data_IF_732981017588
#
_entry.id   IF_732981017588
#
_cell.length_a   1.000
_cell.length_b   1.000
_cell.length_c   1.000
_cell.angle_alpha   90.00
_cell.angle_beta   90.00
_cell.angle_gamma   90.00
#
_symmetry.space_group_name_H-M   'P 1'
#
loop_
_entity.id
_entity.type
_entity.pdbx_description
1 polymer ?
#
# COMPACT_ATOMS: atom_id res chain seq x y z
N UNK A 1 -11.10 23.97 -24.98
CA UNK A 1 -10.32 24.23 -26.51
C UNK A 1 -8.73 23.38 -25.63
N UNK A 2 -8.22 23.48 -26.72
CA UNK A 2 -6.95 22.40 -26.97
C UNK A 2 -5.74 22.37 -25.75
N UNK A 3 -5.19 21.09 -25.68
CA UNK A 3 -4.01 20.98 -26.26
C UNK A 3 -2.91 20.41 -25.96
N UNK A 4 -2.30 19.81 -25.39
CA UNK A 4 -1.68 18.80 -25.94
C UNK A 4 -0.07 19.15 -26.66
N UNK A 5 0.89 18.47 -26.40
CA UNK A 5 2.31 18.44 -27.40
C UNK A 5 3.43 19.01 -26.26
N UNK A 6 4.04 18.14 -26.08
CA UNK A 6 5.09 17.45 -26.13
C UNK A 6 6.19 18.19 -26.38
N UNK A 7 7.50 17.67 -25.89
CA UNK A 7 8.59 16.81 -26.18
C UNK A 7 9.38 16.09 -25.89
N UNK A 8 10.41 14.93 -25.59
CA UNK A 8 11.47 14.49 -25.94
C UNK A 8 11.63 13.91 -24.94
N UNK A 9 12.22 12.65 -24.84
CA UNK A 9 13.46 11.97 -26.08
C UNK A 9 12.95 10.77 -26.66
N UNK A 10 13.20 10.74 -27.87
CA UNK A 10 13.19 9.71 -28.54
C UNK A 10 14.57 9.56 -28.75
N UNK A 11 14.86 8.04 -28.02
CA UNK A 11 16.31 7.91 -29.09
C UNK A 11 17.11 6.35 -28.38
N UNK A 12 16.59 5.41 -28.87
CA UNK A 12 17.64 4.37 -29.52
C UNK A 12 16.83 3.25 -30.40
N UNK A 13 16.01 3.50 -30.97
CA UNK A 13 15.56 1.90 -32.63
C UNK A 13 17.49 2.98 -33.26
N UNK A 14 18.14 1.99 -33.17
CA UNK A 14 18.92 1.49 -34.48
C UNK A 14 19.87 0.67 -34.39
N UNK A 15 19.67 -1.07 -34.76
CA UNK A 15 20.33 -1.70 -35.39
C UNK A 15 21.49 -1.76 -35.76
N UNK A 16 22.82 -1.84 -34.66
CA UNK A 16 24.22 -1.78 -35.64
C UNK A 16 23.88 -3.12 -36.70
N UNK A 17 23.79 -2.80 -38.12
CA UNK A 17 24.22 -3.23 -39.24
C UNK A 17 25.86 -2.82 -39.30
N UNK A 18 26.53 -4.01 -38.81
CA UNK A 18 28.49 -4.06 -39.16
C UNK A 18 28.35 -4.41 -40.60
N UNK A 19 28.46 -3.09 -41.44
CA UNK A 19 28.80 -3.37 -42.35
C UNK A 19 30.76 -3.75 -42.20
N UNK A 20 30.39 -4.87 -43.01
CA UNK A 20 31.85 -5.89 -43.06
C UNK A 20 33.03 -4.85 -43.28
N UNK A 21 34.57 -5.36 -43.03
CA UNK A 21 35.50 -4.50 -43.37
C UNK A 21 35.67 -4.64 -44.99
N UNK A 22 35.73 -3.34 -45.58
CA UNK A 22 35.70 -2.70 -47.10
C UNK A 22 37.37 -3.56 -47.61
N UNK A 23 37.54 -4.59 -47.83
CA UNK A 23 38.55 -4.87 -48.45
C UNK A 23 39.21 -3.69 -49.54
N UNK A 24 40.38 -3.26 -49.21
CA UNK A 24 40.49 -2.26 -50.84
C UNK A 24 41.94 -2.73 -51.01
N UNK A 25 42.05 -3.50 -51.94
CA UNK A 25 43.49 -4.46 -52.81
C UNK A 25 44.46 -3.96 -53.59
N UNK A 26 44.40 -2.79 -52.91
CA UNK A 26 45.35 -1.79 -53.99
C UNK A 26 46.75 -2.07 -52.75
N UNK A 27 46.71 -2.08 -51.61
CA UNK A 27 48.21 -2.33 -51.16
C UNK A 27 49.15 -3.02 -51.50
N UNK A 28 49.26 -4.03 -52.16
CA UNK A 28 50.23 -4.98 -52.62
C UNK A 28 50.17 -5.36 -54.34
N UNK A 29 50.77 -4.88 -55.09
CA UNK A 29 50.96 -5.51 -56.28
C UNK A 29 52.58 -5.86 -56.05
N UNK A 30 53.07 -7.67 -56.28
CA UNK A 30 53.06 -8.04 -57.69
C UNK A 30 53.12 -9.49 -57.63
N UNK A 31 53.06 -9.92 -58.72
CA UNK A 31 53.28 -11.42 -59.53
C UNK A 31 52.14 -12.15 -59.74
N UNK A 32 51.92 -12.71 -60.73
CA UNK A 32 50.95 -14.00 -60.97
C UNK A 32 51.44 -15.43 -60.59
N UNK A 33 50.67 -16.26 -59.87
CA UNK A 33 50.78 -17.58 -60.95
C UNK A 33 50.00 -18.89 -61.27
N UNK A 34 49.48 -19.61 -61.34
CA UNK A 34 48.26 -20.18 -62.66
C UNK A 34 47.01 -21.02 -62.05
N UNK A 35 46.39 -20.98 -63.13
CA UNK A 35 44.78 -21.83 -63.07
C UNK A 35 45.12 -23.45 -62.86
N UNK A 36 44.05 -23.07 -61.47
CA UNK A 36 44.29 -24.88 -60.98
C UNK A 36 42.32 -25.32 -61.48
N UNK A 37 41.93 -25.86 -62.58
CA UNK A 37 41.16 -26.55 -62.65
C UNK A 37 40.25 -27.04 -61.67
N UNK A 38 38.85 -26.69 -60.84
CA UNK A 38 38.35 -26.81 -59.64
C UNK A 38 36.94 -28.14 -59.84
N UNK A 39 36.89 -29.40 -58.98
CA UNK A 39 36.32 -30.09 -59.27
C UNK A 39 34.72 -30.19 -58.92
N UNK A 40 33.97 -31.40 -58.69
CA UNK A 40 32.57 -30.90 -58.95
C UNK A 40 31.85 -30.60 -57.53
N UNK A 41 31.01 -29.92 -57.66
CA UNK A 41 30.43 -29.42 -56.59
C UNK A 41 29.40 -30.68 -56.18
N UNK A 42 29.22 -30.84 -54.67
CA UNK A 42 28.42 -31.26 -54.24
C UNK A 42 27.47 -30.84 -53.34
N UNK A 43 25.77 -31.12 -53.02
CA UNK A 43 24.87 -30.06 -52.51
C UNK A 43 25.35 -29.86 -51.12
N UNK A 44 25.17 -28.69 -50.84
CA UNK A 44 25.21 -28.64 -49.07
C UNK A 44 24.65 -28.74 -48.30
N UNK A 45 24.70 -29.58 -47.47
CA UNK A 45 24.33 -30.25 -46.15
C UNK A 45 23.50 -28.84 -45.61
N UNK A 46 22.40 -29.46 -45.19
CA UNK A 46 21.51 -27.78 -43.91
C UNK A 46 21.98 -28.05 -42.70
N UNK A 47 23.03 -27.42 -41.99
CA UNK A 47 23.11 -27.92 -40.58
C UNK A 47 22.14 -26.92 -40.33
N UNK A 48 20.97 -27.47 -39.07
CA UNK A 48 19.90 -27.28 -38.40
C UNK A 48 20.83 -25.89 -37.11
N UNK A 49 20.98 -24.70 -37.29
CA UNK A 49 20.79 -24.08 -36.32
C UNK A 49 19.76 -23.62 -35.07
N UNK A 50 19.77 -24.59 -34.61
CA UNK A 50 18.92 -24.33 -33.57
C UNK A 50 19.96 -23.89 -31.91
N UNK A 51 19.97 -22.79 -32.81
CA UNK A 51 20.31 -21.50 -31.54
C UNK A 51 18.85 -21.68 -30.36
N UNK A 52 19.05 -22.85 -29.74
CA UNK A 52 18.09 -22.85 -28.45
C UNK A 52 17.94 -21.77 -27.38
N UNK A 53 17.39 -20.85 -27.88
CA UNK A 53 16.88 -19.29 -26.78
C UNK A 53 15.97 -19.87 -26.20
N UNK A 54 16.50 -20.53 -24.42
CA UNK A 54 15.36 -21.28 -23.98
C UNK A 54 14.54 -20.14 -23.92
N UNK A 55 13.16 -21.05 -24.41
CA UNK A 55 11.77 -20.32 -24.21
C UNK A 55 11.23 -19.18 -22.57
N UNK A 56 12.07 -20.01 -21.58
CA UNK A 56 11.77 -19.56 -20.17
C UNK A 56 12.46 -18.31 -19.70
N UNK A 57 13.29 -17.56 -20.69
CA UNK A 57 14.19 -16.46 -20.22
C UNK A 57 12.94 -15.30 -20.43
N UNK A 58 11.80 -14.79 -21.66
CA UNK A 58 10.90 -14.04 -21.64
C UNK A 58 9.83 -14.27 -20.77
N UNK A 59 9.52 -15.51 -19.85
CA UNK A 59 8.46 -15.80 -19.06
C UNK A 59 8.85 -15.15 -18.26
N UNK A 60 10.26 -15.47 -17.16
CA UNK A 60 10.67 -14.38 -16.17
C UNK A 60 10.49 -13.55 -16.24
N UNK A 61 10.85 -13.01 -17.30
CA UNK A 61 11.59 -11.38 -17.31
C UNK A 61 9.82 -11.09 -17.41
N UNK A 62 8.63 -11.32 -17.76
CA UNK A 62 7.04 -10.82 -17.75
C UNK A 62 6.81 -10.84 -16.25
N UNK A 63 6.96 -11.90 -15.52
CA UNK A 63 6.97 -12.07 -14.10
C UNK A 63 7.30 -11.29 -13.17
N UNK A 64 8.70 -10.64 -13.76
CA UNK A 64 9.08 -10.02 -12.57
C UNK A 64 8.43 -8.46 -13.09
N UNK A 65 8.29 -7.93 -14.11
CA UNK A 65 7.19 -6.71 -14.42
C UNK A 65 5.80 -6.73 -14.18
N UNK A 66 5.50 -7.82 -13.85
CA UNK A 66 3.96 -7.68 -13.96
C UNK A 66 3.97 -8.22 -12.01
N UNK A 67 5.13 -8.61 -11.10
CA UNK A 67 4.99 -8.29 -10.10
C UNK A 67 5.76 -7.42 -9.47
N UNK A 68 6.26 -6.47 -9.82
CA UNK A 68 7.03 -5.31 -9.70
C UNK A 68 5.58 -3.97 -9.96
N UNK A 69 4.82 -4.61 -11.14
CA UNK A 69 3.76 -3.68 -11.12
C UNK A 69 2.50 -3.57 -10.21
N UNK A 70 2.27 -4.95 -10.05
CA UNK A 70 1.72 -5.12 -9.03
C UNK A 70 2.35 -4.68 -6.75
N UNK A 71 3.43 -4.43 -7.33
CA UNK A 71 3.46 -4.32 -6.03
C UNK A 71 3.63 -2.83 -6.08
N UNK A 72 4.13 -1.98 -7.28
CA UNK A 72 3.93 -0.68 -7.77
C UNK A 72 2.37 -0.06 -7.07
N UNK A 73 1.34 -0.77 -7.61
CA UNK A 73 0.27 -0.16 -7.47
C UNK A 73 -0.60 -0.52 -6.15
N UNK A 74 -0.19 -1.52 -5.33
CA UNK A 74 -0.36 -1.87 -3.81
C UNK A 74 0.63 -0.67 -2.90
N UNK A 75 1.70 -0.11 -3.08
CA UNK A 75 2.33 1.04 -3.21
C UNK A 75 1.20 2.07 -2.93
N UNK A 76 1.00 2.39 -4.15
CA UNK A 76 0.37 3.49 -4.54
C UNK A 76 -0.89 3.62 -3.60
N UNK A 77 -1.65 2.17 -3.81
CA UNK A 77 -3.49 2.23 -2.76
C UNK A 77 -2.59 2.49 -1.57
N UNK A 78 -1.67 1.94 -1.15
CA UNK A 78 -1.22 1.83 0.55
C UNK A 78 -1.09 3.82 0.86
N UNK A 79 0.07 4.71 -0.10
CA UNK A 79 0.03 5.90 0.28
C UNK A 79 -1.08 6.41 -0.20
N UNK A 80 -1.82 6.18 -1.17
CA UNK A 80 -3.37 7.43 -1.55
C UNK A 80 -4.37 6.87 0.10
N UNK A 81 -4.28 5.80 0.02
CA UNK A 81 -5.24 5.35 1.74
C UNK A 81 -4.67 6.37 3.04
N UNK A 82 -3.19 6.12 2.84
CA UNK A 82 -2.22 7.14 4.00
C UNK A 82 -2.76 8.29 3.83
N UNK A 83 -2.69 8.94 3.30
CA UNK A 83 -2.67 10.08 2.32
C UNK A 83 -4.58 10.69 2.89
N UNK A 84 -5.04 10.23 2.09
CA UNK A 84 -6.41 10.13 2.34
C UNK A 84 -6.73 10.28 3.94
N UNK A 85 -6.45 9.36 4.91
CA UNK A 85 -6.59 9.17 6.23
C UNK A 85 -6.29 10.41 6.83
N UNK A 86 -4.76 10.62 6.67
CA UNK A 86 -4.41 12.14 6.84
C UNK A 86 -5.22 13.39 6.31
N UNK A 87 -5.93 13.12 5.41
CA UNK A 87 -6.99 14.63 5.14
C UNK A 87 -7.99 14.30 5.55
N UNK A 88 -8.88 13.36 5.41
CA UNK A 88 -10.32 12.74 6.98
C UNK A 88 -9.99 12.75 7.86
N UNK A 89 -9.00 12.93 8.27
CA UNK A 89 -8.30 13.35 10.16
C UNK A 89 -8.20 14.68 10.51
N UNK A 90 -9.15 15.89 9.37
CA UNK A 90 -9.72 16.75 9.52
C UNK A 90 -11.04 16.71 9.66
N UNK A 91 -11.59 17.31 11.02
CA UNK A 91 -12.94 16.90 11.34
C UNK A 91 -14.14 17.91 10.36
N UNK A 92 -14.27 17.32 9.18
CA UNK A 92 -15.35 18.21 8.21
C UNK A 92 -16.43 16.82 8.14
N UNK A 93 -17.05 16.09 8.99
CA UNK A 93 -18.35 15.70 8.39
C UNK A 93 -19.53 16.90 8.12
N UNK A 94 -19.53 17.35 6.94
CA UNK A 94 -20.56 18.33 6.68
C UNK A 94 -20.12 19.16 5.49
N UNK A 95 -19.55 18.54 4.40
CA UNK A 95 -19.83 19.17 3.25
C UNK A 95 -19.89 17.64 2.23
N UNK A 96 -21.50 17.49 2.04
CA UNK A 96 -21.45 16.88 0.62
C UNK A 96 -21.51 17.81 -0.19
N UNK A 97 -20.04 17.99 -1.12
CA UNK A 97 -20.14 19.06 -1.96
C UNK A 97 -21.47 18.78 -3.36
N UNK A 98 -22.96 18.85 -2.99
CA UNK A 98 -24.33 19.40 -3.58
C UNK A 98 -23.83 21.04 -3.82
N UNK A 99 -23.88 21.43 -4.93
CA UNK A 99 -24.05 22.81 -5.24
C UNK A 99 -25.02 23.31 -4.37
N UNK A 100 -24.90 23.21 -3.18
CA UNK A 100 -25.94 24.08 -1.90
C UNK A 100 -25.37 24.80 -1.40
N UNK A 101 -25.81 25.93 -0.88
CA UNK A 101 -25.32 27.19 -0.50
C UNK A 101 -24.59 26.58 1.09
N UNK A 102 -23.81 27.30 1.87
CA UNK A 102 -23.01 26.42 2.93
C UNK A 102 -24.07 26.56 3.76
N UNK A 103 -24.90 26.14 4.27
CA UNK A 103 -26.20 25.87 5.56
C UNK A 103 -24.68 26.93 6.99
N UNK A 104 -25.33 27.86 7.30
CA UNK A 104 -24.84 28.66 8.66
C UNK A 104 -24.40 27.27 9.54
N UNK A 105 -23.21 27.22 10.52
CA UNK A 105 -23.02 25.96 11.42
C UNK A 105 -24.21 26.09 12.54
N UNK A 106 -24.46 25.14 12.57
CA UNK A 106 -25.72 24.98 13.98
C UNK A 106 -24.48 25.22 15.10
N UNK A 107 -25.22 26.68 15.35
CA UNK A 107 -24.89 27.22 16.84
C UNK A 107 -25.53 26.67 18.19
N UNK A 108 -26.84 25.94 17.62
CA UNK A 108 -27.85 24.92 18.49
C UNK A 108 -26.99 23.79 18.88
N UNK A 109 -25.88 23.25 18.37
CA UNK A 109 -25.44 21.70 18.73
C UNK A 109 -25.24 21.97 20.19
N UNK A 110 -25.63 21.20 21.09
CA UNK A 110 -25.17 20.79 22.73
C UNK A 110 -24.10 20.25 22.53
N UNK A 111 -23.07 20.96 23.78
CA UNK A 111 -21.44 20.39 23.08
C UNK A 111 -21.96 18.79 23.48
N UNK A 112 -20.94 17.99 22.85
CA UNK A 112 -21.71 16.60 23.20
C UNK A 112 -20.72 15.91 24.01
N UNK A 113 -21.43 15.17 25.11
CA UNK A 113 -20.67 14.68 26.15
C UNK A 113 -18.93 14.27 25.75
N UNK A 114 -18.03 14.61 27.15
CA UNK A 114 -16.65 13.99 26.86
C UNK A 114 -16.87 12.58 27.55
N UNK A 115 -16.04 11.43 26.84
CA UNK A 115 -15.97 10.06 27.27
C UNK A 115 -15.32 10.58 28.51
N UNK A 116 -15.85 9.49 29.38
CA UNK A 116 -15.20 8.78 30.54
C UNK A 116 -13.64 8.05 30.24
N UNK A 117 -13.04 9.13 30.82
CA UNK A 117 -11.83 8.53 30.24
C UNK A 117 -10.76 7.07 30.94
N UNK A 118 -11.30 7.12 32.29
CA UNK A 118 -11.06 6.16 33.36
C UNK A 118 -11.61 4.58 32.52
N UNK A 119 -13.19 4.63 32.50
CA UNK A 119 -13.39 3.64 31.50
C UNK A 119 -12.98 3.05 30.33
N UNK A 120 -12.46 4.10 28.78
CA UNK A 120 -11.72 3.80 28.12
C UNK A 120 -10.71 3.31 28.30
N UNK A 121 -9.74 3.81 29.24
CA UNK A 121 -8.54 3.39 29.55
C UNK A 121 -8.31 2.16 29.84
N UNK A 122 -9.66 1.55 31.17
CA UNK A 122 -9.52 0.11 31.42
C UNK A 122 -10.05 -0.77 30.36
N UNK A 123 -10.55 -0.19 29.39
CA UNK A 123 -11.15 -0.66 27.67
C UNK A 123 -10.00 -1.41 27.40
N UNK A 124 -9.06 -0.37 27.29
CA UNK A 124 -7.59 -0.45 26.47
C UNK A 124 -6.93 -1.74 26.87
N UNK A 125 -6.72 -1.52 28.43
CA UNK A 125 -6.04 -2.73 29.60
C UNK A 125 -6.66 -4.07 28.95
N UNK A 126 -8.26 -4.27 29.49
CA UNK A 126 -8.73 -5.57 29.24
C UNK A 126 -8.75 -5.81 28.08
N UNK A 127 -8.52 -4.91 26.86
CA UNK A 127 -8.14 -5.52 25.38
C UNK A 127 -7.18 -6.27 25.43
N UNK A 128 -5.31 -5.58 26.02
CA UNK A 128 -4.76 -6.09 26.06
C UNK A 128 -4.68 -7.73 26.71
N UNK A 129 -5.35 -7.90 28.11
CA UNK A 129 -5.15 -9.07 28.91
C UNK A 129 -6.22 -10.23 27.58
N UNK A 130 -6.83 -9.48 26.96
CA UNK A 130 -7.42 -10.48 25.85
C UNK A 130 -6.54 -10.65 24.33
N UNK A 131 -5.74 -10.16 24.46
CA UNK A 131 -4.59 -10.48 23.29
C UNK A 131 -3.98 -11.34 23.76
N UNK A 132 -3.22 -11.40 25.48
CA UNK A 132 -2.48 -11.88 25.75
C UNK A 132 -2.74 -13.89 26.00
N UNK A 133 -4.00 -13.53 26.04
CA UNK A 133 -4.80 -15.22 25.98
C UNK A 133 -4.08 -16.13 25.17
N UNK A 134 -4.34 -17.51 25.69
CA UNK A 134 -4.58 -18.59 24.90
C UNK A 134 -5.79 -18.83 24.04
N UNK A 135 -5.17 -17.88 22.99
CA UNK A 135 -6.88 -18.23 22.27
C UNK A 135 -6.15 -17.95 20.66
N UNK A 136 -6.82 -18.84 19.75
CA UNK A 136 -6.96 -18.48 18.04
C UNK A 136 -7.05 -17.02 17.65
N UNK A 137 -5.49 -17.13 16.78
CA UNK A 137 -5.20 -15.35 16.38
C UNK A 137 -6.51 -14.45 16.64
N UNK A 138 -7.21 -14.91 15.27
CA UNK A 138 -8.54 -14.07 14.97
C UNK A 138 -9.33 -13.34 16.23
N UNK A 139 -10.19 -14.99 16.66
CA UNK A 139 -10.76 -14.76 18.16
C UNK A 139 -10.10 -13.64 18.79
N UNK A 140 -8.85 -13.97 19.23
CA UNK A 140 -8.22 -13.04 20.32
C UNK A 140 -8.05 -11.61 19.81
N UNK A 141 -7.98 -11.21 18.78
CA UNK A 141 -8.13 -9.71 18.31
C UNK A 141 -9.86 -9.46 18.00
N UNK A 142 -10.90 -9.96 17.68
CA UNK A 142 -11.89 -9.87 17.95
C UNK A 142 -12.84 -9.83 18.70
N UNK A 143 -12.31 -10.41 19.86
CA UNK A 143 -13.03 -9.95 21.71
C UNK A 143 -12.34 -8.80 21.98
N UNK A 144 -10.91 -8.95 21.76
CA UNK A 144 -10.34 -7.25 22.49
C UNK A 144 -10.87 -6.22 21.78
N UNK A 145 -11.23 -6.57 20.64
CA UNK A 145 -12.35 -5.30 19.76
C UNK A 145 -13.63 -5.08 20.21
N UNK A 146 -14.19 -5.91 20.66
CA UNK A 146 -15.49 -5.84 20.99
C UNK A 146 -15.83 -5.30 22.59
N UNK A 147 -14.37 -5.94 23.18
CA UNK A 147 -14.02 -5.22 24.58
C UNK A 147 -14.40 -3.60 24.69
N UNK A 148 -13.54 -3.62 23.38
CA UNK A 148 -12.85 -1.92 23.59
C UNK A 148 -14.87 -0.82 22.89
N UNK A 149 -15.75 -1.41 22.19
CA UNK A 149 -16.50 -1.35 21.74
C UNK A 149 -17.40 -1.08 23.22
N UNK A 150 -17.53 -1.82 23.57
CA UNK A 150 -18.60 -2.27 25.05
C UNK A 150 -17.66 -0.47 25.64
N UNK A 151 -16.69 -0.53 25.78
CA UNK A 151 -15.80 0.12 27.07
C UNK A 151 -16.57 1.66 26.14
N UNK A 152 -16.51 1.85 24.96
CA UNK A 152 -17.13 3.04 24.31
C UNK A 152 -18.26 3.11 24.84
N UNK A 153 -19.39 2.29 24.41
CA UNK A 153 -20.22 2.64 24.75
C UNK A 153 -21.03 2.79 26.06
N UNK A 154 -20.15 2.22 27.09
CA UNK A 154 -20.08 2.60 28.86
C UNK A 154 -19.17 3.85 29.06
N UNK A 155 -18.61 4.77 28.13
CA UNK A 155 -17.89 5.95 28.25
C UNK A 155 -19.03 6.68 28.58
N UNK A 156 -20.57 6.90 28.45
CA UNK A 156 -21.51 7.83 28.96
C UNK A 156 -21.36 8.66 27.33
N UNK A 157 -20.39 8.69 25.87
CA UNK A 157 -20.92 8.67 24.47
C UNK A 157 -22.15 8.37 24.21
N UNK A 158 -22.88 9.20 23.60
CA UNK A 158 -23.92 8.57 22.29
C UNK A 158 -23.44 8.14 21.08
N UNK A 159 -23.64 7.16 20.39
CA UNK A 159 -23.58 7.06 18.79
C UNK A 159 -24.54 8.16 18.41
N UNK A 160 -24.43 8.79 17.26
CA UNK A 160 -25.27 9.62 16.47
C UNK A 160 -25.92 8.31 15.29
N UNK A 161 -26.74 8.76 14.88
CA UNK A 161 -27.82 7.65 14.40
C UNK A 161 -27.63 7.06 13.10
N UNK A 162 -26.73 7.68 12.54
CA UNK A 162 -25.95 7.19 11.22
C UNK A 162 -24.67 6.36 11.10
N UNK A 163 -24.09 6.78 12.70
CA UNK A 163 -22.97 6.37 12.64
C UNK A 163 -22.30 4.62 13.02
N UNK A 164 -21.66 4.09 12.27
CA UNK A 164 -21.62 3.04 12.91
C UNK A 164 -21.28 2.27 14.16
N UNK A 165 -20.78 0.78 14.63
CA UNK A 165 -20.42 0.80 16.01
C UNK A 165 -18.19 0.68 15.70
N UNK A 166 -17.80 0.99 15.08
CA UNK A 166 -16.33 1.20 14.77
C UNK A 166 -16.32 2.23 14.03
N UNK A 167 -16.94 3.11 13.15
CA UNK A 167 -16.93 4.37 13.75
C UNK A 167 -17.09 5.39 15.40
N UNK A 168 -18.08 4.94 15.46
CA UNK A 168 -18.38 5.40 17.26
C UNK A 168 -17.34 5.31 18.69
N UNK A 169 -16.70 3.61 18.08
CA UNK A 169 -15.30 3.60 19.12
C UNK A 169 -14.26 3.82 18.89
N UNK A 170 -13.75 4.11 17.32
CA UNK A 170 -12.84 5.25 16.87
C UNK A 170 -12.74 6.49 17.33
N UNK A 171 -14.10 7.01 17.31
CA UNK A 171 -14.32 8.42 17.71
C UNK A 171 -13.94 8.59 19.18
N UNK A 172 -14.56 7.31 20.04
CA UNK A 172 -14.38 7.85 21.54
C UNK A 172 -12.90 7.74 22.16
N UNK A 173 -12.37 6.38 21.41
CA UNK A 173 -10.80 6.38 21.93
C UNK A 173 -9.91 7.50 21.17
N UNK A 174 -10.38 8.30 20.07
CA UNK A 174 -9.63 9.30 19.84
C UNK A 174 -9.83 10.85 20.71
N UNK A 175 -10.86 10.79 20.70
CA UNK A 175 -11.23 12.01 21.81
C UNK A 175 -10.52 12.35 23.13
N UNK A 176 -10.13 10.79 23.60
CA UNK A 176 -9.63 10.64 25.04
C UNK A 176 -8.11 11.09 24.67
N UNK A 177 -7.75 11.94 23.65
CA UNK A 177 -6.02 12.20 23.13
C UNK A 177 -5.37 11.41 22.97
N UNK A 178 -5.78 10.06 22.87
CA UNK A 178 -5.17 8.80 22.02
C UNK A 178 -4.33 9.15 20.32
N UNK A 179 -3.25 8.65 20.26
CA UNK A 179 -2.62 9.05 18.88
C UNK A 179 -3.69 8.27 17.80
N UNK A 180 -4.31 8.78 16.64
CA UNK A 180 -5.18 8.84 15.89
C UNK A 180 -4.26 7.56 14.98
N UNK A 181 -3.12 7.83 14.60
CA UNK A 181 -2.51 6.42 13.66
C UNK A 181 -2.49 5.53 14.25
N UNK A 182 -2.00 5.08 15.72
CA UNK A 182 -2.43 4.01 16.74
C UNK A 182 -4.12 3.48 16.33
N UNK A 183 -4.68 4.33 16.67
CA UNK A 183 -5.86 4.01 16.09
C UNK A 183 -6.70 3.56 15.08
N UNK A 184 -6.28 4.03 14.07
CA UNK A 184 -6.21 4.19 13.08
C UNK A 184 -5.55 2.20 12.74
N UNK A 185 -4.61 2.52 12.82
CA UNK A 185 -4.03 0.84 12.45
C UNK A 185 -4.79 -0.36 13.70
N UNK A 186 -5.19 0.19 14.78
CA UNK A 186 -6.16 -1.20 15.75
C UNK A 186 -7.44 -1.32 14.46
N UNK A 187 -8.16 -0.72 14.17
CA UNK A 187 -8.81 -0.82 12.97
C UNK A 187 -8.71 -1.22 11.84
N UNK A 188 -7.80 -1.12 11.56
CA UNK A 188 -7.13 -1.87 10.43
C UNK A 188 -7.15 -3.01 9.79
N UNK A 189 -6.34 -3.79 11.45
CA UNK A 189 -5.87 -5.20 11.97
C UNK A 189 -7.34 -5.83 12.24
N UNK A 190 -8.35 -4.94 12.87
CA UNK A 190 -9.61 -5.25 13.28
C UNK A 190 -10.24 -5.99 11.88
N UNK A 191 -10.34 -5.24 10.67
CA UNK A 191 -10.90 -5.40 9.63
C UNK A 191 -10.26 -6.69 9.40
N UNK A 192 -9.78 -6.13 9.01
CA UNK A 192 -8.36 -7.09 8.00
C UNK A 192 -8.93 -8.99 8.84
N UNK A 193 -9.11 -8.79 10.27
CA UNK A 193 -8.83 -10.17 10.87
C UNK A 193 -10.62 -10.80 10.39
N UNK A 194 -11.36 -9.67 10.35
CA UNK A 194 -13.02 -9.75 10.17
C UNK A 194 -13.36 -10.14 8.85
N UNK A 195 -12.93 -9.89 8.38
CA UNK A 195 -13.03 -9.49 6.60
C UNK A 195 -11.79 -9.81 5.77
N UNK A 196 -10.90 -9.83 5.83
CA UNK A 196 -9.59 -10.57 5.39
C UNK A 196 -9.83 -12.04 4.64
N UNK A 197 -8.98 -12.42 3.39
CA UNK A 197 -9.62 -13.77 2.97
C UNK A 197 -7.97 -14.31 3.23
N UNK A 198 -7.78 -13.99 4.45
CA UNK A 198 -5.79 -14.64 4.32
C UNK A 198 -5.92 -15.39 5.87
N UNK A 199 -4.96 -16.10 6.00
CA UNK A 199 -4.17 -17.03 7.38
C UNK A 199 -4.24 -15.79 7.98
N UNK A 200 -5.05 -15.95 9.58
CA UNK A 200 -4.63 -14.79 10.37
C UNK A 200 -3.68 -15.25 11.33
N UNK A 201 -2.65 -14.98 11.90
CA UNK A 201 -1.50 -15.58 12.25
C UNK A 201 -1.61 -14.74 13.81
N UNK A 202 -0.04 -14.72 14.87
CA UNK A 202 -0.14 -14.19 15.45
C UNK A 202 1.15 -12.87 15.41
N UNK A 203 1.15 -12.52 14.26
CA UNK A 203 1.52 -11.17 13.42
C UNK A 203 0.54 -10.30 13.63
N UNK A 204 -1.06 -10.15 13.27
CA UNK A 204 -1.87 -9.79 13.47
C UNK A 204 -2.35 -9.88 15.02
N UNK A 205 -1.83 -10.61 16.17
CA UNK A 205 -2.24 -10.10 17.61
C UNK A 205 -1.05 -9.17 18.01
N UNK A 206 0.52 -9.21 17.68
CA UNK A 206 1.06 -8.85 17.67
C UNK A 206 0.97 -6.71 17.38
N UNK A 207 0.21 -6.85 16.20
CA UNK A 207 0.15 -5.35 15.42
C UNK A 207 -0.91 -4.99 16.67
N UNK A 208 -2.00 -5.52 17.00
CA UNK A 208 -3.08 -5.11 17.83
C UNK A 208 -2.80 -4.57 18.76
N UNK A 209 -1.62 -5.61 19.64
CA UNK A 209 -1.18 -5.50 20.69
C UNK A 209 -0.56 -3.95 21.09
N UNK A 210 0.71 -4.12 19.54
CA UNK A 210 1.57 -2.85 19.82
C UNK A 210 0.66 -1.67 19.11
N UNK A 211 -0.28 -1.71 18.57
CA UNK A 211 -1.37 -0.43 18.44
C UNK A 211 -2.50 0.21 19.75
N UNK A 212 -2.28 -1.00 20.61
CA UNK A 212 -3.36 -0.38 21.84
C UNK A 212 -2.36 -0.04 22.94
N UNK A 213 -0.92 -0.54 22.90
CA UNK A 213 0.69 0.08 23.88
C UNK A 213 0.74 1.37 23.46
N UNK A 214 0.37 1.63 22.39
CA UNK A 214 0.83 3.23 21.66
C UNK A 214 -0.18 3.63 22.12
N UNK A 215 -1.72 3.40 22.13
CA UNK A 215 -2.83 4.43 22.51
C UNK A 215 -2.39 4.52 23.90
N UNK A 216 -2.21 3.41 25.33
CA UNK A 216 -2.05 4.19 26.39
C UNK A 216 -0.72 4.60 26.49
N UNK A 217 0.19 4.26 25.78
CA UNK A 217 1.57 5.09 26.07
C UNK A 217 1.01 6.56 25.93
N UNK A 218 0.54 7.02 24.86
CA UNK A 218 0.09 8.46 24.23
C UNK A 218 -1.04 8.99 25.21
N UNK A 219 -1.54 8.12 26.03
CA UNK A 219 -2.14 8.65 27.08
C UNK A 219 -1.66 9.34 28.62
N UNK A 220 -1.62 10.68 28.72
CA UNK A 220 -1.05 11.25 29.28
C UNK A 220 0.05 11.99 29.26
N UNK A 221 0.48 12.19 27.49
CA UNK A 221 1.47 13.05 26.79
C UNK A 221 0.88 14.08 26.50
N UNK A 222 0.77 15.30 27.40
CA UNK A 222 0.36 16.93 26.41
C UNK A 222 1.16 17.55 26.36
N UNK A 223 1.46 17.71 24.69
CA UNK A 223 1.71 18.18 23.88
C UNK A 223 2.53 20.01 25.14
N UNK A 224 3.24 19.43 25.21
CA UNK A 224 4.19 20.70 25.96
C UNK A 224 5.21 21.46 25.01
N UNK A 225 4.85 21.75 23.87
CA UNK A 225 5.75 22.13 22.56
C UNK A 225 4.96 23.01 22.07
N UNK A 226 3.75 23.89 22.28
CA UNK A 226 2.84 25.01 21.68
C UNK A 226 3.07 26.11 22.51
N UNK A 227 3.59 26.34 23.39
CA UNK A 227 3.95 27.76 24.29
C UNK A 227 5.20 27.63 24.45
N UNK A 228 6.43 27.77 24.09
CA UNK A 228 7.30 28.73 24.21
C UNK A 228 7.98 29.84 22.94
#
# INVERSE_FOLDING_TARGET
MLGAVLFAAVAFARGLHFGGPIWNPGLFGTEPPPAVTSAPTLPPEQHPDHAQTSPLAPIVLGVVVAAAAVLVGWLVVRVLLRLWATRTAQPVIGAVADDEPPLAPDESAEPEAEPDAPIVHRGLRLALDELAGDREPADAVVRAWLGLQAAAEDSGVERRAAETPTEFTTRVITRVQADGAAAAQLVEVYQSVRFGAHEITSAEVRRARAAIEKLLDSWHEPVLRARR
#
